data_IF_992805339027
#
_entry.id   IF_992805339027
#
_cell.length_a   1.000
_cell.length_b   1.000
_cell.length_c   1.000
_cell.angle_alpha   90.00
_cell.angle_beta   90.00
_cell.angle_gamma   90.00
#
_symmetry.space_group_name_H-M   'P 1'
#
loop_
_entity.id
_entity.type
_entity.pdbx_description
1 polymer ?
#
# COMPACT_ATOMS: atom_id res chain seq x y z
N UNK A 1 -9.84 -24.08 17.78
CA UNK A 1 -8.88 -23.28 17.11
C UNK A 1 -9.03 -22.39 16.70
N UNK A 2 -8.61 -21.26 17.89
CA UNK A 2 -9.12 -19.78 17.45
C UNK A 2 -8.56 -18.74 16.36
N UNK A 3 -9.27 -18.63 15.68
CA UNK A 3 -8.68 -17.44 14.31
C UNK A 3 -8.18 -16.51 15.21
N UNK A 4 -6.76 -16.31 15.29
CA UNK A 4 -6.43 -14.66 15.60
C UNK A 4 -5.97 -14.27 14.59
N UNK A 5 -7.41 -13.50 14.05
CA UNK A 5 -7.13 -12.20 13.34
C UNK A 5 -5.96 -11.37 14.06
N UNK A 6 -5.28 -11.03 12.97
CA UNK A 6 -3.97 -10.12 13.12
C UNK A 6 -4.79 -9.10 13.66
N UNK A 7 -3.95 -8.83 14.74
CA UNK A 7 -4.30 -7.19 15.07
C UNK A 7 -3.52 -6.33 14.44
N UNK A 8 -4.23 -4.80 13.86
CA UNK A 8 -3.16 -4.07 13.33
C UNK A 8 -2.69 -3.02 14.13
N UNK A 9 -1.57 -3.32 14.14
CA UNK A 9 -0.48 -2.22 15.09
C UNK A 9 -0.32 -0.93 14.17
N UNK A 10 0.11 0.00 14.80
CA UNK A 10 -0.45 1.79 14.50
C UNK A 10 1.04 1.94 14.73
N UNK A 11 1.86 2.41 12.65
CA UNK A 11 3.25 3.03 12.91
C UNK A 11 2.87 4.82 12.92
N UNK A 12 3.34 5.65 13.87
CA UNK A 12 3.85 6.67 14.26
C UNK A 12 5.21 7.11 13.35
N UNK A 13 4.44 8.46 12.39
CA UNK A 13 5.70 8.99 12.21
C UNK A 13 5.71 10.71 12.50
N UNK A 14 6.75 11.45 13.09
CA UNK A 14 6.42 12.50 13.55
C UNK A 14 7.11 13.27 11.85
N UNK A 15 6.35 13.69 11.95
CA UNK A 15 6.44 15.16 10.59
C UNK A 15 6.30 16.59 11.00
N UNK A 16 6.75 17.07 12.12
CA UNK A 16 6.37 18.77 12.68
C UNK A 16 7.79 19.13 12.30
N UNK A 17 7.82 20.26 12.73
CA UNK A 17 9.12 21.47 12.87
C UNK A 17 9.62 21.50 13.87
N UNK A 18 9.02 21.20 15.29
CA UNK A 18 9.88 20.89 16.17
C UNK A 18 10.20 19.11 16.08
N UNK A 19 12.01 19.55 16.27
CA UNK A 19 12.76 18.21 16.83
C UNK A 19 11.74 17.21 17.76
N UNK A 20 12.41 16.00 17.61
CA UNK A 20 13.16 15.29 16.26
C UNK A 20 12.22 15.15 15.16
N UNK A 21 12.24 15.08 14.08
CA UNK A 21 11.69 15.18 12.71
C UNK A 21 11.60 13.88 11.84
N UNK A 22 10.77 13.08 11.57
CA UNK A 22 11.38 11.89 11.23
C UNK A 22 11.23 10.94 12.25
N UNK A 23 11.42 10.97 13.16
CA UNK A 23 11.48 9.85 14.16
C UNK A 23 9.80 8.73 13.76
N UNK A 24 10.26 7.82 14.19
CA UNK A 24 9.07 6.67 13.88
C UNK A 24 9.15 5.84 15.12
N UNK A 25 7.62 5.48 15.34
CA UNK A 25 7.18 4.44 16.25
C UNK A 25 6.38 3.92 16.35
N UNK A 26 5.98 2.55 16.87
CA UNK A 26 5.09 1.75 16.68
C UNK A 26 4.32 1.51 17.92
N UNK A 27 2.89 1.36 17.84
CA UNK A 27 2.10 0.62 19.11
C UNK A 27 1.75 -0.73 18.37
N UNK A 28 2.10 -1.21 19.32
CA UNK A 28 1.72 -2.99 19.37
C UNK A 28 0.18 -2.71 20.30
N UNK A 29 -1.13 -2.88 19.33
CA UNK A 29 -2.41 -3.02 19.80
C UNK A 29 -3.22 -4.47 19.70
N UNK A 30 -3.87 -3.82 21.32
CA UNK A 30 -4.67 -5.29 21.37
C UNK A 30 -6.26 -4.72 21.87
N UNK A 31 -7.08 -4.67 20.56
CA UNK A 31 -8.13 -3.15 20.50
C UNK A 31 -8.18 -2.35 20.77
N UNK A 32 -8.68 -1.82 21.96
CA UNK A 32 -8.24 -0.23 22.15
C UNK A 32 -6.96 0.00 23.00
N UNK A 33 -6.69 -1.23 23.26
CA UNK A 33 -5.36 -1.12 24.51
C UNK A 33 -3.99 -1.08 23.82
N UNK A 34 -2.74 -0.38 24.07
CA UNK A 34 -1.42 -0.40 23.59
C UNK A 34 -1.22 -1.66 24.11
N UNK A 35 -1.05 -2.51 23.88
CA UNK A 35 -0.10 -3.71 24.47
C UNK A 35 1.81 -3.93 24.79
N UNK A 36 2.04 -3.22 23.82
CA UNK A 36 3.41 -2.89 23.81
C UNK A 36 3.58 -1.81 22.90
N UNK A 37 4.90 -1.33 23.28
CA UNK A 37 4.92 0.41 22.13
C UNK A 37 6.62 0.24 21.76
N UNK A 38 6.88 1.15 20.72
CA UNK A 38 8.61 1.22 20.42
C UNK A 38 9.04 2.06 19.27
N UNK A 39 10.11 2.67 19.66
CA UNK A 39 10.93 3.48 18.37
C UNK A 39 11.29 2.57 17.61
N UNK A 40 11.24 2.75 16.19
CA UNK A 40 12.11 2.11 15.23
C UNK A 40 13.18 2.64 14.88
N UNK A 41 12.98 3.75 14.03
CA UNK A 41 14.25 4.63 13.91
C UNK A 41 14.27 5.89 13.78
N UNK A 42 14.93 6.39 13.16
CA UNK A 42 14.81 8.31 12.19
C UNK A 42 15.40 8.04 10.86
N UNK A 43 14.08 8.41 10.03
CA UNK A 43 14.61 8.64 8.65
C UNK A 43 14.10 9.86 8.87
N UNK A 44 14.51 9.96 7.46
CA UNK A 44 14.75 11.81 7.24
C UNK A 44 13.56 12.59 6.30
N UNK A 45 13.18 13.37 6.19
CA UNK A 45 11.67 13.92 5.91
C UNK A 45 11.32 13.93 4.67
N UNK A 46 12.41 13.73 3.84
CA UNK A 46 12.70 12.96 2.26
C UNK A 46 11.81 12.31 2.01
N UNK A 47 11.89 11.16 2.99
CA UNK A 47 11.70 9.30 2.82
C UNK A 47 10.11 9.72 3.20
N UNK A 48 8.72 9.03 2.90
CA UNK A 48 7.67 8.86 2.82
C UNK A 48 7.54 7.31 3.20
N UNK A 49 6.28 6.92 4.18
CA UNK A 49 5.74 5.48 3.73
C UNK A 49 4.76 5.63 3.13
N UNK A 50 5.03 4.97 1.97
CA UNK A 50 3.60 4.13 1.14
C UNK A 50 3.08 3.09 1.32
N UNK A 51 3.78 2.39 2.09
CA UNK A 51 2.71 0.82 2.16
C UNK A 51 3.33 0.54 3.73
N UNK A 52 2.69 -0.75 4.18
CA UNK A 52 2.96 -1.68 4.98
C UNK A 52 2.07 -2.63 4.89
N UNK A 53 2.80 -3.87 5.00
CA UNK A 53 2.59 -5.57 4.84
C UNK A 53 3.63 -6.27 4.90
N UNK A 54 3.22 -7.17 4.17
CA UNK A 54 4.49 -8.50 4.71
C UNK A 54 4.63 -8.62 3.39
N UNK A 55 6.16 -7.96 3.28
CA UNK A 55 6.86 -7.73 1.84
C UNK A 55 7.53 -9.35 1.83
N UNK A 56 7.92 -10.10 2.96
CA UNK A 56 8.76 -11.22 2.78
C UNK A 56 8.34 -12.66 2.83
N UNK A 57 6.77 -12.99 3.55
CA UNK A 57 6.43 -13.78 4.32
C UNK A 57 6.53 -14.49 4.95
N UNK A 58 7.09 -13.81 5.99
CA UNK A 58 7.59 -14.21 7.60
C UNK A 58 6.09 -13.97 8.15
N UNK A 59 4.93 -13.50 8.04
CA UNK A 59 3.81 -13.51 8.75
C UNK A 59 3.92 -11.96 9.61
N UNK A 60 4.83 -10.90 9.30
CA UNK A 60 4.82 -10.02 9.94
C UNK A 60 5.09 -8.79 8.91
N UNK A 61 4.49 -7.73 9.22
CA UNK A 61 4.13 -6.14 8.54
C UNK A 61 5.31 -5.62 8.31
N UNK A 62 5.72 -5.07 7.18
CA UNK A 62 6.82 -4.50 6.67
C UNK A 62 6.59 -3.51 6.41
N UNK A 63 7.38 -2.29 6.55
CA UNK A 63 7.23 -0.73 5.78
C UNK A 63 8.19 -0.74 4.66
N UNK A 64 7.20 0.01 3.55
CA UNK A 64 7.61 0.62 2.69
C UNK A 64 8.00 2.02 2.15
N UNK A 65 9.40 2.30 2.17
CA UNK A 65 9.36 4.18 2.15
C UNK A 65 9.72 4.47 0.01
N UNK A 66 9.45 5.76 0.07
CA UNK A 66 9.47 6.32 -1.34
C UNK A 66 10.45 7.29 -0.84
N UNK A 67 11.38 7.88 -1.20
CA UNK A 67 11.58 9.24 -1.37
C UNK A 67 11.21 10.29 -2.53
N UNK A 68 11.32 10.98 -2.10
CA UNK A 68 10.29 11.70 -2.68
C UNK A 68 10.91 13.02 -3.94
N UNK A 69 12.42 12.70 -3.56
CA UNK A 69 13.26 13.98 -4.17
C UNK A 69 13.88 12.97 -5.70
N UNK A 70 13.64 11.42 -5.49
CA UNK A 70 14.43 10.76 -6.53
C UNK A 70 13.72 9.77 -6.64
N UNK A 71 12.32 9.60 -6.59
CA UNK A 71 11.86 7.65 -6.58
C UNK A 71 12.00 6.98 -5.77
N UNK A 72 13.54 6.78 -5.07
CA UNK A 72 13.93 5.85 -4.29
C UNK A 72 13.11 4.64 -3.91
N UNK A 73 12.63 3.48 -3.86
CA UNK A 73 11.80 2.86 -3.03
C UNK A 73 12.73 1.75 -2.19
N UNK A 74 12.32 1.64 -0.97
CA UNK A 74 13.06 1.58 0.15
C UNK A 74 12.36 0.62 0.94
N UNK A 75 12.89 -0.24 1.66
CA UNK A 75 11.89 -1.58 2.23
C UNK A 75 12.72 -1.79 3.88
N UNK A 76 12.25 -2.26 4.89
CA UNK A 76 12.25 -1.94 6.56
C UNK A 76 11.79 -3.56 6.43
N UNK A 77 12.13 -4.67 6.71
CA UNK A 77 11.29 -5.92 7.16
C UNK A 77 11.59 -6.45 8.60
N UNK A 78 10.58 -6.15 9.27
CA UNK A 78 10.11 -5.73 10.66
C UNK A 78 10.40 -6.89 11.47
N UNK A 79 11.12 -7.01 12.46
CA UNK A 79 10.34 -7.92 13.73
C UNK A 79 9.79 -6.80 15.07
N UNK A 80 8.60 -6.36 15.11
CA UNK A 80 8.50 -6.03 16.49
C UNK A 80 8.88 -4.56 15.80
N UNK A 81 9.69 -3.60 16.60
CA UNK A 81 9.86 -2.42 16.16
C UNK A 81 11.24 -2.63 15.91
N UNK A 82 11.83 -3.78 15.70
CA UNK A 82 13.30 -4.13 15.11
C UNK A 82 13.26 -4.37 13.96
N UNK A 83 13.96 -3.17 12.99
CA UNK A 83 14.56 -3.66 11.72
C UNK A 83 15.07 -5.00 11.51
N UNK A 84 14.66 -5.63 11.36
CA UNK A 84 15.33 -6.97 11.20
C UNK A 84 16.58 -6.84 10.08
N UNK A 85 16.15 -6.38 8.76
CA UNK A 85 16.77 -6.38 7.24
C UNK A 85 16.29 -4.72 6.71
N UNK A 86 16.73 -5.12 6.12
CA UNK A 86 16.10 -3.37 5.16
C UNK A 86 17.37 -3.31 3.93
N UNK A 87 16.81 -2.78 2.98
CA UNK A 87 17.17 -2.87 1.47
C UNK A 87 16.57 -1.74 0.37
N UNK A 88 17.19 -1.28 -0.69
CA UNK A 88 16.80 -0.68 -1.38
C UNK A 88 16.29 -1.92 -2.79
N UNK A 89 14.89 -1.81 -3.20
CA UNK A 89 13.97 -2.37 -4.10
C UNK A 89 14.38 -2.30 -5.71
N UNK A 90 14.39 -0.37 -5.99
CA UNK A 90 14.76 0.06 -6.95
C UNK A 90 14.86 1.80 -6.63
N UNK A 91 14.33 2.01 -8.52
CA UNK A 91 14.12 3.44 -8.41
C UNK A 91 13.21 3.41 -9.27
N UNK A 92 12.20 4.87 -9.45
CA UNK A 92 10.61 4.80 -10.31
C UNK A 92 10.69 6.11 -10.15
N UNK A 93 10.91 6.67 -11.73
CA UNK A 93 10.53 8.06 -11.88
C UNK A 93 9.67 8.72 -11.21
N UNK A 94 9.73 9.92 -10.65
CA UNK A 94 8.59 10.56 -9.95
C UNK A 94 7.09 10.71 -10.43
N UNK A 95 6.70 10.16 -11.73
CA UNK A 95 5.41 10.44 -12.47
C UNK A 95 4.73 9.42 -12.66
N UNK A 96 5.84 8.12 -11.59
CA UNK A 96 4.55 7.02 -10.98
C UNK A 96 4.82 7.10 -9.82
N UNK A 97 3.40 6.88 -9.09
CA UNK A 97 3.09 6.86 -7.62
C UNK A 97 2.85 5.26 -6.99
N UNK A 98 3.36 4.60 -5.87
CA UNK A 98 2.77 3.59 -5.27
C UNK A 98 1.22 4.16 -5.06
N UNK A 99 0.43 3.48 -5.31
CA UNK A 99 -0.91 3.23 -5.59
C UNK A 99 -1.84 2.43 -4.55
N UNK A 100 -1.34 1.36 -4.18
CA UNK A 100 -1.61 0.14 -3.34
C UNK A 100 -0.51 -0.50 -2.91
N UNK A 101 -0.56 -1.47 -2.18
CA UNK A 101 0.31 -2.54 -1.28
C UNK A 101 -0.55 -4.03 -0.69
N UNK A 102 -0.65 -5.00 -1.59
CA UNK A 102 -1.37 -6.26 -1.15
C UNK A 102 -0.76 -7.42 -2.03
N UNK A 103 -1.27 -8.12 -1.39
CA UNK A 103 -0.65 -9.67 -2.17
C UNK A 103 -1.84 -9.34 -3.02
N UNK A 104 -1.19 -9.17 -4.60
CA UNK A 104 -2.21 -9.27 -5.96
C UNK A 104 -1.85 -10.55 -6.29
N UNK A 105 -0.93 -11.75 -5.60
CA UNK A 105 -1.17 -12.99 -6.80
C UNK A 105 -1.47 -13.84 -5.48
N UNK A 106 -1.40 -13.50 -4.46
CA UNK A 106 -1.88 -14.89 -3.45
C UNK A 106 -0.49 -15.93 -3.13
N UNK A 107 0.61 -15.13 -2.96
CA UNK A 107 1.80 -16.15 -3.10
C UNK A 107 1.95 -15.27 -1.16
N UNK A 108 0.76 -14.73 -0.47
CA UNK A 108 1.50 -14.56 0.84
C UNK A 108 2.37 -13.60 1.27
N UNK A 109 2.90 -12.37 0.09
CA UNK A 109 3.65 -11.17 0.18
C UNK A 109 2.84 -10.02 -0.07
N UNK A 110 3.13 -8.91 0.47
CA UNK A 110 2.59 -7.78 0.01
C UNK A 110 3.81 -7.26 -1.48
N UNK A 111 2.69 -7.37 -2.75
CA UNK A 111 2.93 -6.32 -4.19
C UNK A 111 3.20 -4.77 -3.75
N UNK A 112 3.69 -4.24 -5.04
CA UNK A 112 3.19 -2.69 -5.40
C UNK A 112 2.54 -2.40 -6.40
N UNK A 113 0.85 -1.66 -6.44
CA UNK A 113 0.83 -1.37 -7.17
C UNK A 113 1.14 -0.07 -7.71
N UNK A 114 1.59 -0.09 -9.01
CA UNK A 114 2.07 1.71 -9.02
C UNK A 114 0.80 2.39 -10.27
N UNK A 115 0.64 3.65 -10.29
CA UNK A 115 0.13 4.04 -11.38
C UNK A 115 0.93 5.31 -11.95
N UNK A 116 1.58 5.11 -13.06
CA UNK A 116 1.61 6.47 -14.07
C UNK A 116 0.40 7.95 -14.01
N UNK A 117 0.99 8.92 -13.54
CA UNK A 117 0.09 10.11 -13.44
C UNK A 117 0.62 10.54 -14.50
N UNK A 118 1.33 10.70 -15.79
CA UNK A 118 1.32 11.36 -16.67
C UNK A 118 0.23 10.77 -18.12
N UNK A 119 0.22 9.25 -18.11
CA UNK A 119 -0.54 8.64 -18.98
C UNK A 119 -1.34 7.81 -18.53
N UNK A 120 -1.66 7.67 -17.17
CA UNK A 120 -2.77 6.44 -16.48
C UNK A 120 -2.36 4.97 -16.66
N UNK A 121 -1.13 4.60 -17.22
CA UNK A 121 -1.03 3.62 -17.06
C UNK A 121 -0.55 2.37 -15.58
N UNK A 122 -1.39 1.60 -15.44
CA UNK A 122 -0.87 0.51 -13.48
C UNK A 122 -0.34 -0.29 -14.26
N UNK A 123 1.04 -0.90 -13.02
CA UNK A 123 1.94 -1.61 -13.52
C UNK A 123 1.69 -2.34 -11.87
N UNK A 124 2.29 -3.65 -11.79
CA UNK A 124 2.59 -4.04 -10.56
C UNK A 124 4.04 -4.95 -10.21
N UNK A 125 4.95 -4.83 -9.04
CA UNK A 125 6.03 -5.36 -8.85
C UNK A 125 5.63 -6.40 -7.93
N UNK A 126 5.61 -7.89 -8.29
CA UNK A 126 5.54 -9.09 -7.05
C UNK A 126 6.67 -8.67 -6.42
N UNK A 127 6.89 -8.41 -5.34
CA UNK A 127 7.68 -8.66 -3.88
C UNK A 127 8.19 -9.98 -3.57
N UNK A 128 9.60 -10.64 -3.30
CA UNK A 128 10.15 -11.31 -2.03
C UNK A 128 11.17 -10.33 -1.40
N UNK A 129 10.87 -10.01 -0.37
CA UNK A 129 11.53 -8.84 0.38
C UNK A 129 12.24 -7.78 -0.32
N UNK A 130 13.26 -7.80 -0.97
CA UNK A 130 13.73 -6.21 -1.49
C UNK A 130 13.67 -6.63 -2.66
N UNK A 131 13.47 -8.22 -3.34
CA UNK A 131 13.53 -8.24 -4.67
C UNK A 131 12.35 -8.21 -5.28
N UNK A 132 12.57 -7.86 -7.00
CA UNK A 132 11.31 -7.97 -7.78
C UNK A 132 11.23 -8.88 -7.98
N UNK A 133 10.68 -10.05 -7.89
CA UNK A 133 10.49 -11.39 -8.46
C UNK A 133 9.95 -11.35 -9.53
N UNK A 134 9.00 -10.72 -9.89
CA UNK A 134 8.33 -10.42 -11.37
C UNK A 134 7.16 -9.44 -11.01
N UNK A 135 7.15 -8.75 -12.45
CA UNK A 135 6.23 -7.58 -13.12
C UNK A 135 5.40 -7.76 -14.04
N UNK A 136 4.52 -6.99 -13.99
CA UNK A 136 3.19 -7.00 -15.26
C UNK A 136 2.38 -5.02 -15.45
N UNK A 137 1.85 -5.38 -16.34
CA UNK A 137 1.39 -4.00 -16.98
C UNK A 137 -0.32 -5.31 -16.79
N UNK A 138 -1.07 -4.28 -15.61
CA UNK A 138 -2.28 -4.24 -15.47
C UNK A 138 -3.24 -3.39 -16.52
N UNK A 139 -2.68 -2.49 -17.23
CA UNK A 139 -3.79 -1.84 -18.17
C UNK A 139 -3.38 -0.42 -18.35
N UNK A 140 -4.09 0.49 -19.17
CA UNK A 140 -4.30 2.02 -19.03
C UNK A 140 -5.41 2.87 -18.76
N UNK A 141 -5.80 3.03 -17.58
CA UNK A 141 -7.20 3.76 -17.34
C UNK A 141 -7.06 4.85 -17.27
N UNK A 142 -7.93 5.91 -17.86
CA UNK A 142 -7.70 7.06 -17.59
C UNK A 142 -7.78 7.74 -16.79
N UNK A 143 -7.05 9.23 -17.09
CA UNK A 143 -6.63 9.95 -15.55
C UNK A 143 -7.61 10.34 -14.75
N UNK A 144 -8.94 10.46 -14.97
CA UNK A 144 -10.13 10.98 -14.21
C UNK A 144 -10.57 10.10 -13.20
N UNK A 145 -9.96 8.20 -13.65
CA UNK A 145 -10.34 7.72 -12.63
C UNK A 145 -9.10 7.44 -11.53
N UNK A 146 -9.25 7.17 -10.68
CA UNK A 146 -7.92 7.50 -9.22
C UNK A 146 -8.36 6.05 -8.57
N UNK A 147 -7.44 5.36 -8.61
CA UNK A 147 -7.57 4.33 -6.93
C UNK A 147 -7.55 4.76 -6.17
N UNK A 148 -8.61 3.79 -5.26
CA UNK A 148 -9.34 4.86 -4.09
C UNK A 148 -9.04 3.93 -3.09
N UNK A 149 -8.57 2.24 -3.45
CA UNK A 149 -8.67 1.41 -2.25
C UNK A 149 -7.81 -0.11 -3.13
N UNK A 150 -7.53 -0.61 -2.13
CA UNK A 150 -6.80 -1.82 -2.45
C UNK A 150 -7.36 -2.85 -1.48
N UNK A 151 -7.32 -4.21 -1.46
CA UNK A 151 -8.02 -5.46 -0.49
C UNK A 151 -8.72 -5.98 -1.21
N UNK A 152 -8.64 -7.37 -0.34
CA UNK A 152 -9.74 -8.80 -1.26
C UNK A 152 -11.08 -8.20 -0.87
N UNK A 153 -11.76 -7.89 -2.21
CA UNK A 153 -13.20 -7.66 -1.95
C UNK A 153 -14.22 -9.02 -2.49
N UNK A 154 -13.16 -9.51 -3.21
CA UNK A 154 -14.32 -11.12 -3.57
C UNK A 154 -13.96 -12.36 -2.33
N UNK A 155 -13.09 -12.26 -1.33
CA UNK A 155 -12.66 -13.02 -0.88
C UNK A 155 -11.63 -14.30 -1.05
N UNK A 156 -11.00 -14.05 -2.08
CA UNK A 156 -10.31 -15.06 -3.16
C UNK A 156 -8.68 -15.30 -2.42
N UNK A 157 -8.41 -14.16 -1.42
CA UNK A 157 -7.42 -14.51 -1.02
C UNK A 157 -6.13 -13.18 -1.68
N UNK A 158 -6.52 -12.01 -2.56
CA UNK A 158 -5.72 -12.13 -3.41
C UNK A 158 -6.22 -10.38 -3.53
N UNK A 159 -5.80 -9.36 -3.23
CA UNK A 159 -6.12 -8.00 -3.01
C UNK A 159 -6.55 -7.01 -4.91
N UNK A 160 -7.61 -6.85 -4.68
CA UNK A 160 -8.38 -6.26 -5.73
C UNK A 160 -8.13 -4.70 -5.71
N UNK A 161 -8.67 -4.00 -7.04
CA UNK A 161 -8.31 -2.56 -7.26
C UNK A 161 -9.67 -2.11 -6.91
N UNK A 162 -9.83 -1.18 -6.65
CA UNK A 162 -11.09 -0.07 -6.66
C UNK A 162 -10.81 1.20 -6.52
N UNK A 163 -11.17 1.11 -8.15
CA UNK A 163 -11.37 2.61 -9.03
C UNK A 163 -12.45 3.76 -8.79
N UNK A 164 -12.12 4.98 -8.79
CA UNK A 164 -13.11 5.92 -8.82
C UNK A 164 -12.93 7.20 -9.58
N UNK A 165 -13.99 7.63 -10.28
CA UNK A 165 -13.99 8.54 -11.65
C UNK A 165 -14.53 9.75 -10.76
N UNK A 166 -13.39 11.03 -10.70
CA UNK A 166 -13.11 11.85 -10.33
C UNK A 166 -13.87 12.85 -10.73
N UNK A 167 -14.11 12.75 -12.24
CA UNK A 167 -15.36 14.07 -13.00
C UNK A 167 -16.08 14.04 -11.84
N UNK A 168 -16.43 15.65 -12.26
CA UNK A 168 -17.30 16.27 -11.29
C UNK A 168 -18.90 15.62 -11.61
N UNK A 169 -19.59 15.47 -11.03
CA UNK A 169 -20.82 14.96 -11.04
C UNK A 169 -21.30 13.60 -11.50
N UNK A 170 -19.97 12.48 -11.93
CA UNK A 170 -19.82 11.16 -12.24
C UNK A 170 -19.70 10.18 -11.15
N UNK A 171 -19.30 10.56 -10.10
CA UNK A 171 -18.55 9.60 -9.20
C UNK A 171 -18.93 8.43 -8.82
N UNK A 172 -18.80 7.39 -9.76
CA UNK A 172 -18.73 6.00 -10.86
C UNK A 172 -17.83 5.29 -9.80
N UNK A 173 -17.89 4.30 -9.15
CA UNK A 173 -16.85 3.51 -8.52
C UNK A 173 -16.92 1.86 -9.82
N UNK A 174 -15.74 1.61 -9.89
CA UNK A 174 -15.37 0.45 -10.53
C UNK A 174 -14.30 -0.94 -10.17
N UNK A 175 -14.68 -2.09 -9.81
CA UNK A 175 -13.70 -2.87 -9.45
C UNK A 175 -12.81 -3.41 -10.65
N UNK A 176 -11.78 -3.93 -9.97
CA UNK A 176 -11.26 -5.09 -10.84
C UNK A 176 -10.64 -6.01 -9.94
N UNK A 177 -11.24 -7.12 -9.95
CA UNK A 177 -10.90 -8.51 -9.44
C UNK A 177 -9.58 -8.73 -10.34
N UNK A 178 -8.64 -9.49 -8.94
CA UNK A 178 -7.56 -9.32 -9.66
C UNK A 178 -6.72 -10.57 -9.46
N UNK A 179 -6.03 -11.49 -10.62
CA UNK A 179 -5.24 -12.64 -10.64
C UNK A 179 -3.59 -11.69 -11.22
N UNK A 180 -3.30 -11.84 -10.09
CA UNK A 180 -1.38 -11.38 -10.57
C UNK A 180 -1.57 -9.42 -10.89
N UNK A 181 -1.32 -9.65 -12.26
CA UNK A 181 -1.24 -8.14 -12.97
C UNK A 181 -2.16 -8.50 -14.37
N UNK A 182 -3.47 -9.40 -13.98
CA UNK A 182 -4.56 -9.90 -15.24
C UNK A 182 -5.65 -9.77 -14.27
N UNK A 183 -6.61 -8.66 -15.03
CA UNK A 183 -7.84 -8.51 -14.18
C UNK A 183 -8.87 -9.90 -14.91
N UNK A 184 -9.22 -10.82 -13.57
CA UNK A 184 -9.81 -12.14 -13.60
C UNK A 184 -11.17 -11.21 -13.96
N UNK A 185 -11.80 -10.44 -13.54
CA UNK A 185 -13.34 -10.11 -13.94
C UNK A 185 -13.48 -9.21 -12.89
N UNK A 186 -14.39 -7.77 -13.53
CA UNK A 186 -14.41 -6.59 -13.31
C UNK A 186 -16.09 -6.05 -13.44
N UNK A 187 -16.33 -4.70 -12.69
CA UNK A 187 -17.78 -4.26 -12.74
C UNK A 187 -17.37 -2.66 -12.14
N UNK A 188 -18.83 -2.43 -12.11
CA UNK A 188 -19.38 -1.42 -12.02
C UNK A 188 -20.07 -1.32 -10.24
N UNK A 189 -19.63 -0.82 -9.48
CA UNK A 189 -20.24 -0.61 -8.01
C UNK A 189 -20.98 0.40 -7.95
N UNK A 190 -21.89 0.76 -7.22
CA UNK A 190 -22.38 1.87 -7.12
C UNK A 190 -21.75 3.23 -7.08
N UNK A 191 -22.74 4.50 -7.84
CA UNK A 191 -22.12 5.53 -7.62
C UNK A 191 -22.13 6.45 -6.43
N UNK A 192 -21.62 7.27 -6.33
CA UNK A 192 -21.58 8.66 -5.15
C UNK A 192 -21.39 10.06 -5.58
N UNK A 193 -22.12 10.06 -5.88
CA UNK A 193 -21.65 11.88 -6.96
C UNK A 193 -21.39 12.53 -5.91
N UNK A 194 -21.47 12.68 -4.88
CA UNK A 194 -21.12 13.91 -3.86
C UNK A 194 -19.58 13.40 -3.34
N UNK A 195 -18.84 14.44 -4.16
CA UNK A 195 -17.45 14.06 -4.02
C UNK A 195 -17.28 14.69 -1.99
N UNK A 196 -17.95 15.10 -1.32
CA UNK A 196 -17.74 15.35 0.27
C UNK A 196 -17.28 14.21 0.76
N UNK A 197 -18.20 12.93 -0.25
CA UNK A 197 -18.05 11.73 0.33
C UNK A 197 -16.56 11.07 -0.06
N UNK A 198 -15.67 10.85 0.79
CA UNK A 198 -14.39 9.79 0.82
C UNK A 198 -14.13 8.30 0.66
N UNK A 199 -13.53 7.77 0.07
CA UNK A 199 -13.89 6.74 0.43
C UNK A 199 -12.77 6.25 1.78
N UNK A 200 -13.34 5.55 2.96
CA UNK A 200 -12.45 5.54 3.89
C UNK A 200 -11.60 4.24 3.98
N UNK A 201 -10.84 3.66 3.73
CA UNK A 201 -10.06 2.54 3.69
C UNK A 201 -10.19 1.47 5.34
N UNK A 202 -11.01 0.50 5.00
CA UNK A 202 -11.62 -0.09 6.32
C UNK A 202 -11.00 -1.49 6.36
N UNK A 203 -9.93 -1.98 6.69
CA UNK A 203 -8.64 -3.04 6.34
C UNK A 203 -9.33 -3.89 8.15
#
# INVERSE_FOLDING_TARGET
MTNQQRESDILWRHSGPIAPTGQNHIWFMNGTTIFSQGTVNFVTTDWEVKGSGDLNGDGKSDILWRRAGDGRNHAYLMNGNVIASQGTINTVPLNWVIAGTGDYNGDGKSDILWRNTSNGRAHMYFLNGFAIASQGTVGTVPLEWEIKGDGDYNGDGKADILWRNMTTGDGRNYMYFMDGNVIASSGYVNAVSNFDFVIVDVR
#
